data_IF_353369221511
#
_entry.id   IF_353369221511
#
_cell.length_a   1.000
_cell.length_b   1.000
_cell.length_c   1.000
_cell.angle_alpha   90.00
_cell.angle_beta   90.00
_cell.angle_gamma   90.00
#
_symmetry.space_group_name_H-M   'P 1'
#
loop_
_entity.id
_entity.type
_entity.pdbx_description
1 polymer ?
#
# COMPACT_ATOMS: atom_id res chain seq x y z
N UNK A 1 0.62 -12.22 1.12
CA UNK A 1 2.31 -11.49 1.26
C UNK A 1 2.62 -11.53 2.87
N UNK A 2 3.59 -10.96 2.71
CA UNK A 2 4.37 -10.75 4.12
C UNK A 2 3.59 -9.87 4.67
N UNK A 3 3.58 -10.11 6.08
CA UNK A 3 3.41 -8.64 7.37
C UNK A 3 4.40 -7.78 6.96
N UNK A 4 4.17 -6.46 6.48
CA UNK A 4 4.54 -5.75 6.37
C UNK A 4 4.86 -4.35 7.63
N UNK A 5 5.82 -4.07 7.70
CA UNK A 5 6.54 -2.99 8.71
C UNK A 5 6.75 -1.81 8.05
N UNK A 6 6.05 -0.93 9.13
CA UNK A 6 6.96 0.60 9.01
C UNK A 6 7.07 1.37 10.00
N UNK A 7 8.35 1.81 10.14
CA UNK A 7 8.63 2.70 11.29
C UNK A 7 9.14 3.89 10.43
N UNK A 8 8.20 4.75 11.28
CA UNK A 8 8.49 6.25 10.84
C UNK A 8 9.08 7.15 11.80
N UNK A 9 9.87 8.10 11.51
CA UNK A 9 10.62 8.55 11.76
C UNK A 9 10.35 10.13 11.28
N UNK A 10 10.01 11.00 12.15
CA UNK A 10 10.03 12.79 11.64
C UNK A 10 10.94 13.41 12.57
N UNK A 11 11.54 14.12 12.25
CA UNK A 11 12.52 14.75 13.32
C UNK A 11 12.23 16.67 12.66
N UNK A 12 12.29 17.69 14.07
CA UNK A 12 12.10 18.91 13.77
C UNK A 12 13.01 19.56 14.26
N UNK A 13 13.32 20.88 13.46
CA UNK A 13 14.89 21.60 13.97
C UNK A 13 14.07 22.23 15.06
N UNK A 14 14.98 22.63 16.27
CA UNK A 14 14.48 23.65 17.19
C UNK A 14 14.89 24.95 17.17
N UNK A 15 15.56 25.54 16.37
CA UNK A 15 15.91 26.64 15.62
C UNK A 15 14.89 26.89 14.18
N UNK A 16 14.25 27.69 14.55
CA UNK A 16 12.99 27.66 13.37
C UNK A 16 13.99 28.22 11.95
N UNK A 17 14.19 27.37 11.02
CA UNK A 17 14.77 27.86 9.57
C UNK A 17 13.63 29.37 9.42
N UNK A 18 14.66 30.25 9.82
CA UNK A 18 13.41 31.45 9.50
C UNK A 18 14.47 31.78 8.29
N UNK A 19 13.54 30.92 7.58
CA UNK A 19 13.47 31.55 5.99
C UNK A 19 13.76 33.17 5.25
N UNK A 20 12.72 33.88 6.59
CA UNK A 20 12.69 35.09 6.52
C UNK A 20 14.10 35.85 7.20
N UNK A 21 14.68 35.30 7.39
CA UNK A 21 16.32 36.06 7.90
C UNK A 21 17.23 35.44 6.91
N UNK A 22 17.07 34.50 6.51
CA UNK A 22 18.29 34.08 5.49
C UNK A 22 17.97 34.70 4.42
N UNK A 23 17.07 35.42 3.83
CA UNK A 23 16.58 35.99 2.49
C UNK A 23 16.66 37.78 2.39
N UNK A 24 17.01 38.04 3.60
CA UNK A 24 17.07 39.53 3.98
C UNK A 24 18.72 39.78 3.33
N UNK A 25 19.41 38.62 3.75
CA UNK A 25 20.87 39.19 3.61
C UNK A 25 21.80 38.41 2.42
N UNK A 26 20.80 37.68 1.74
CA UNK A 26 21.39 37.32 0.32
C UNK A 26 20.75 37.97 -0.63
N UNK A 27 21.80 39.20 -1.28
CA UNK A 27 21.51 40.05 -2.70
C UNK A 27 20.86 39.72 -3.18
N UNK A 28 19.74 40.03 -4.27
CA UNK A 28 19.28 39.42 -5.31
C UNK A 28 20.03 38.84 -5.90
N UNK A 29 21.06 38.57 -6.06
CA UNK A 29 22.02 37.73 -7.33
C UNK A 29 22.87 36.83 -6.77
N UNK A 30 22.04 35.72 -5.25
CA UNK A 30 22.86 34.41 -5.13
C UNK A 30 21.76 33.46 -5.59
N UNK A 31 22.80 32.82 -6.09
CA UNK A 31 21.45 31.28 -6.94
C UNK A 31 21.46 30.94 -5.53
N UNK A 32 19.99 30.32 -5.28
CA UNK A 32 19.49 29.09 -3.83
C UNK A 32 20.15 28.25 -4.09
N UNK A 33 21.05 27.78 -4.52
CA UNK A 33 21.82 26.73 -4.51
C UNK A 33 23.04 27.20 -3.22
N UNK A 34 22.96 27.98 -2.33
CA UNK A 34 24.30 28.51 -1.48
C UNK A 34 23.38 28.13 -0.21
N UNK A 35 22.28 27.92 -0.06
CA UNK A 35 21.20 27.60 1.42
C UNK A 35 21.90 26.32 1.85
N UNK A 36 22.67 26.24 2.48
CA UNK A 36 23.55 25.17 3.55
C UNK A 36 22.30 24.25 4.74
N UNK A 37 21.39 23.67 4.44
CA UNK A 37 20.76 23.10 5.58
C UNK A 37 21.47 22.30 6.07
N UNK A 38 21.52 22.40 7.38
CA UNK A 38 22.33 22.16 8.53
C UNK A 38 22.49 20.22 8.69
N UNK A 39 23.58 19.58 8.65
CA UNK A 39 23.37 18.34 8.92
C UNK A 39 22.36 17.99 9.88
N UNK A 40 22.33 16.76 9.86
CA UNK A 40 21.35 16.19 11.57
C UNK A 40 22.13 16.27 12.48
N UNK A 41 23.82 16.12 12.55
CA UNK A 41 24.79 16.10 13.69
C UNK A 41 25.01 17.44 13.59
N UNK A 42 24.69 18.41 13.21
CA UNK A 42 25.28 20.03 13.64
C UNK A 42 24.23 20.50 14.07
N UNK A 43 22.87 20.11 13.59
CA UNK A 43 22.00 21.06 14.21
C UNK A 43 21.37 20.82 15.35
N UNK A 44 20.64 21.44 16.11
CA UNK A 44 19.63 21.30 17.33
C UNK A 44 18.32 20.30 16.96
N UNK A 45 18.64 19.21 16.20
CA UNK A 45 17.66 18.31 16.06
C UNK A 45 16.61 17.57 16.98
N UNK A 46 15.65 17.34 16.89
CA UNK A 46 14.69 16.68 18.01
C UNK A 46 13.84 15.72 17.54
N UNK A 47 13.68 14.45 17.90
CA UNK A 47 12.55 13.27 17.35
C UNK A 47 11.22 14.07 17.54
N UNK A 48 10.33 14.57 16.68
CA UNK A 48 9.31 15.05 16.68
C UNK A 48 8.25 13.90 16.77
N UNK A 49 8.00 13.29 15.81
CA UNK A 49 7.34 11.59 15.74
C UNK A 49 7.95 10.73 15.79
N UNK A 50 7.52 9.58 16.78
CA UNK A 50 8.49 7.72 16.48
C UNK A 50 7.67 7.47 16.25
N UNK A 51 7.05 6.45 14.92
CA UNK A 51 5.88 5.62 15.51
C UNK A 51 6.55 4.16 14.70
N UNK A 52 5.65 3.17 15.04
CA UNK A 52 5.59 1.70 13.93
C UNK A 52 3.98 1.45 13.65
N UNK A 53 4.24 0.71 12.83
CA UNK A 53 2.71 -0.11 11.96
C UNK A 53 3.35 -1.38 11.74
N UNK A 54 2.47 -2.14 11.93
CA UNK A 54 2.45 -3.59 11.54
C UNK A 54 1.30 -4.17 10.59
N UNK A 55 1.40 -4.12 9.18
CA UNK A 55 0.36 -4.33 8.43
C UNK A 55 0.45 -5.69 8.13
N UNK A 56 -0.68 -6.86 8.14
CA UNK A 56 -1.16 -7.94 7.72
C UNK A 56 -2.10 -7.61 6.57
N UNK A 57 -2.25 -8.55 5.16
CA UNK A 57 -3.11 -8.35 4.74
C UNK A 57 -3.56 -9.74 3.85
N UNK A 58 -4.50 -10.77 4.48
CA UNK A 58 -4.60 -11.59 4.31
C UNK A 58 -5.86 -12.09 2.73
N UNK A 59 -5.31 -12.79 1.99
CA UNK A 59 -6.40 -12.91 0.73
C UNK A 59 -6.83 -14.67 0.15
N UNK A 60 -7.88 -15.11 0.48
CA UNK A 60 -7.80 -16.25 0.02
C UNK A 60 -9.31 -16.73 -0.91
N UNK A 61 -8.93 -16.81 -2.08
CA UNK A 61 -9.76 -16.90 -3.55
C UNK A 61 -10.37 -18.57 -3.54
N UNK A 62 -11.20 -19.27 -3.73
CA UNK A 62 -11.72 -20.09 -4.09
C UNK A 62 -12.27 -19.91 -5.15
N UNK A 63 -11.97 -20.91 -6.67
CA UNK A 63 -12.87 -20.52 -7.75
C UNK A 63 -13.36 -21.68 -8.17
N UNK A 64 -14.88 -22.31 -8.32
CA UNK A 64 -15.27 -23.43 -8.75
C UNK A 64 -15.84 -23.54 -10.45
N UNK A 65 -15.56 -24.51 -11.62
CA UNK A 65 -16.40 -24.30 -12.77
C UNK A 65 -16.21 -25.44 -13.17
N UNK A 66 -17.69 -25.69 -13.46
CA UNK A 66 -18.02 -26.47 -14.28
C UNK A 66 -18.45 -26.63 -15.43
N UNK A 67 -18.40 -27.18 -16.77
CA UNK A 67 -18.67 -26.93 -18.11
C UNK A 67 -19.23 -28.19 -18.92
N UNK A 68 -20.43 -28.09 -19.55
CA UNK A 68 -21.08 -29.35 -20.38
C UNK A 68 -21.31 -28.73 -21.77
N UNK A 69 -20.83 -29.79 -22.85
CA UNK A 69 -21.00 -29.42 -23.47
C UNK A 69 -21.48 -30.76 -24.52
N UNK A 70 -22.88 -30.61 -25.60
CA UNK A 70 -23.97 -31.53 -25.67
C UNK A 70 -23.98 -31.02 -27.37
N UNK A 71 -23.44 -32.02 -27.94
CA UNK A 71 -23.49 -32.17 -29.98
C UNK A 71 -25.05 -32.47 -29.92
N UNK A 72 -25.72 -31.49 -30.48
CA UNK A 72 -27.39 -32.10 -30.31
C UNK A 72 -27.44 -32.45 -32.07
N UNK A 73 -26.66 -32.16 -32.71
CA UNK A 73 -26.53 -32.45 -33.77
C UNK A 73 -25.05 -32.28 -35.02
N UNK A 74 -24.93 -33.83 -35.92
CA UNK A 74 -23.57 -33.73 -36.76
C UNK A 74 -23.69 -33.89 -37.97
N UNK A 75 -22.58 -33.18 -38.39
CA UNK A 75 -22.56 -32.80 -40.05
C UNK A 75 -22.52 -31.30 -40.06
N UNK A 76 -23.36 -31.21 -41.61
CA UNK A 76 -22.83 -29.12 -42.36
C UNK A 76 -23.68 -28.48 -41.36
N UNK A 77 -24.95 -29.10 -40.52
CA UNK A 77 -25.70 -28.43 -39.50
C UNK A 77 -25.42 -28.99 -38.48
N UNK A 78 -24.73 -29.21 -37.97
CA UNK A 78 -23.95 -29.31 -36.63
C UNK A 78 -24.65 -27.75 -35.31
N UNK A 79 -24.85 -28.78 -34.67
CA UNK A 79 -25.37 -27.99 -33.45
C UNK A 79 -24.68 -28.34 -32.21
N UNK A 80 -24.15 -27.20 -31.14
CA UNK A 80 -23.57 -27.82 -30.00
C UNK A 80 -24.26 -26.50 -28.77
N UNK A 81 -24.67 -27.36 -27.95
CA UNK A 81 -25.20 -26.57 -26.56
C UNK A 81 -24.43 -26.31 -25.59
N UNK A 82 -24.02 -25.51 -25.38
CA UNK A 82 -22.78 -25.41 -23.77
C UNK A 82 -23.47 -24.58 -22.74
N UNK A 83 -23.59 -25.14 -21.83
CA UNK A 83 -23.68 -24.82 -20.56
C UNK A 83 -22.77 -25.13 -19.38
N UNK A 84 -22.95 -24.26 -18.17
CA UNK A 84 -21.92 -24.10 -17.13
C UNK A 84 -22.59 -23.29 -16.05
N UNK A 85 -21.67 -23.41 -15.17
CA UNK A 85 -21.88 -23.14 -13.71
C UNK A 85 -20.02 -22.49 -13.24
N UNK A 86 -20.15 -21.39 -12.28
CA UNK A 86 -19.03 -20.82 -11.81
C UNK A 86 -19.39 -20.33 -10.43
N UNK A 87 -18.57 -20.75 -9.54
CA UNK A 87 -18.72 -19.94 -8.30
C UNK A 87 -17.23 -19.36 -8.25
N UNK A 88 -17.19 -18.73 -7.77
CA UNK A 88 -16.27 -17.51 -6.96
C UNK A 88 -16.21 -17.31 -5.48
N UNK A 89 -15.55 -17.49 -4.41
CA UNK A 89 -15.57 -16.95 -3.06
C UNK A 89 -13.94 -16.08 -3.45
N UNK A 90 -13.92 -15.26 -2.88
CA UNK A 90 -13.03 -14.51 -2.30
C UNK A 90 -13.14 -13.54 -0.90
N UNK A 91 -12.44 -14.22 0.12
CA UNK A 91 -12.33 -13.84 1.49
C UNK A 91 -10.36 -12.77 1.47
N UNK A 92 -11.09 -11.17 2.56
CA UNK A 92 -10.18 -10.69 2.31
C UNK A 92 -10.04 -10.12 3.48
N UNK A 93 -8.64 -10.11 4.18
CA UNK A 93 -8.78 -9.55 6.07
C UNK A 93 -7.90 -8.57 5.43
N UNK A 94 -7.97 -7.56 6.02
CA UNK A 94 -7.02 -6.05 6.22
C UNK A 94 -6.45 -5.46 7.81
N UNK A 95 -5.86 -6.28 8.24
CA UNK A 95 -5.27 -5.64 9.78
C UNK A 95 -4.37 -5.18 10.08
N UNK A 96 -4.34 -3.73 10.41
CA UNK A 96 -2.91 -2.87 10.58
C UNK A 96 -2.87 -2.53 11.88
N UNK A 97 -1.89 -2.46 12.96
CA UNK A 97 -2.03 -2.23 13.74
C UNK A 97 -0.62 -0.77 13.76
N UNK A 98 -0.98 0.16 14.88
CA UNK A 98 -0.62 1.46 14.69
C UNK A 98 -0.02 2.03 16.34
N UNK A 99 1.07 2.35 16.22
CA UNK A 99 1.47 2.86 17.77
C UNK A 99 2.08 3.73 17.70
N UNK A 100 2.47 5.11 18.08
CA UNK A 100 3.45 6.11 18.35
C UNK A 100 4.47 5.92 19.70
N UNK A 101 5.71 6.15 19.20
CA UNK A 101 6.62 5.77 20.71
C UNK A 101 7.41 6.90 20.79
N UNK A 102 6.58 8.27 20.98
CA UNK A 102 7.35 9.39 20.58
C UNK A 102 8.08 9.89 22.02
N UNK A 103 7.23 9.66 22.57
CA UNK A 103 7.27 9.98 24.23
C UNK A 103 8.41 9.42 24.65
N UNK A 104 8.45 7.66 24.14
CA UNK A 104 10.06 7.03 24.64
C UNK A 104 10.73 6.57 23.15
N UNK A 105 11.19 7.61 22.49
CA UNK A 105 11.76 7.68 21.12
C UNK A 105 13.35 7.52 21.87
N UNK A 106 13.62 8.15 22.79
CA UNK A 106 15.09 8.14 23.46
C UNK A 106 15.62 6.77 24.19
N UNK A 107 14.86 6.37 24.78
CA UNK A 107 15.25 4.31 25.23
C UNK A 107 14.77 3.44 23.67
N UNK A 108 14.34 4.03 22.63
CA UNK A 108 14.80 2.88 21.64
C UNK A 108 15.92 3.18 20.65
N UNK A 109 15.64 5.05 20.25
CA UNK A 109 17.03 5.23 19.35
C UNK A 109 17.72 6.31 19.88
N UNK A 110 18.44 6.13 21.22
CA UNK A 110 19.15 7.31 21.99
C UNK A 110 20.34 7.86 20.76
N UNK A 111 20.85 6.61 20.52
CA UNK A 111 22.01 6.92 19.46
C UNK A 111 21.84 7.43 17.85
N UNK A 112 20.49 7.71 17.42
CA UNK A 112 20.11 7.72 16.16
C UNK A 112 21.29 9.00 15.21
N UNK A 113 21.69 9.73 15.85
CA UNK A 113 22.62 10.99 15.45
C UNK A 113 24.16 10.16 15.37
N UNK A 114 24.28 9.13 15.72
CA UNK A 114 25.62 8.32 15.46
C UNK A 114 25.05 7.02 14.54
N UNK A 115 24.01 6.95 14.34
CA UNK A 115 23.57 6.01 12.83
C UNK A 115 23.32 6.50 11.72
N UNK A 116 23.55 7.59 11.40
CA UNK A 116 23.95 8.34 10.04
C UNK A 116 24.16 8.21 9.11
N UNK A 117 23.18 7.91 8.15
CA UNK A 117 24.22 7.14 6.56
C UNK A 117 24.57 8.28 6.02
N UNK A 118 25.53 8.84 5.25
CA UNK A 118 25.87 9.80 4.37
C UNK A 118 25.70 9.29 3.01
N UNK A 119 25.08 9.68 2.17
CA UNK A 119 24.55 9.82 0.73
C UNK A 119 23.90 10.54 0.11
N UNK A 120 24.00 10.55 -1.19
CA UNK A 120 22.45 11.61 -1.77
C UNK A 120 21.94 9.83 -2.51
N UNK A 121 20.67 9.75 -2.02
CA UNK A 121 20.05 8.87 -2.96
C UNK A 121 19.88 9.39 -4.38
N UNK A 122 20.98 8.43 -4.99
CA UNK A 122 20.08 8.81 -6.83
C UNK A 122 19.20 8.52 -6.79
N UNK A 123 18.88 9.43 -7.65
CA UNK A 123 17.26 9.43 -8.01
C UNK A 123 15.73 10.16 -7.18
N UNK A 124 16.28 10.25 -6.23
CA UNK A 124 15.57 11.15 -5.72
C UNK A 124 15.61 12.93 -5.77
N UNK A 125 14.29 13.58 -5.90
CA UNK A 125 13.75 15.10 -6.53
C UNK A 125 14.71 14.96 -7.67
N UNK A 126 14.98 14.27 -8.65
CA UNK A 126 15.62 14.46 -9.87
C UNK A 126 15.33 15.65 -10.42
N UNK A 127 15.78 16.78 -10.55
CA UNK A 127 15.57 18.31 -10.79
C UNK A 127 15.89 19.26 -10.25
N UNK A 128 16.11 18.83 -8.45
CA UNK A 128 15.98 19.57 -7.67
C UNK A 128 17.14 20.40 -7.30
N UNK A 129 17.10 21.75 -7.89
CA UNK A 129 18.15 22.23 -6.88
C UNK A 129 18.66 22.95 -6.03
N UNK A 130 17.79 22.04 -5.11
CA UNK A 130 18.34 22.11 -3.31
C UNK A 130 19.13 20.84 -3.46
N UNK A 131 19.93 20.94 -2.65
CA UNK A 131 20.52 19.67 -2.01
C UNK A 131 19.78 18.89 -0.97
N UNK A 132 19.35 17.34 -1.84
CA UNK A 132 18.35 17.08 -0.68
C UNK A 132 19.65 16.34 0.62
N UNK A 133 19.12 16.73 1.84
CA UNK A 133 19.50 16.50 2.79
C UNK A 133 20.21 15.04 2.75
N UNK A 134 21.98 14.82 2.92
CA UNK A 134 22.89 14.02 2.60
C UNK A 134 22.23 13.36 3.36
N UNK A 135 21.94 13.07 4.96
CA UNK A 135 21.81 12.42 5.71
C UNK A 135 20.17 11.44 6.14
N UNK A 136 20.10 10.35 6.73
CA UNK A 136 19.54 9.81 6.79
C UNK A 136 19.68 8.86 8.28
N UNK A 137 18.93 8.60 8.80
CA UNK A 137 18.75 7.49 10.03
C UNK A 137 19.11 5.85 9.14
N UNK A 138 19.86 5.36 9.53
CA UNK A 138 20.68 4.28 8.79
C UNK A 138 19.16 2.82 9.14
N UNK A 139 18.74 2.46 7.94
CA UNK A 139 17.57 1.63 7.35
C UNK A 139 18.05 0.21 8.39
N UNK A 140 19.13 0.18 8.57
CA UNK A 140 20.11 -1.34 9.43
C UNK A 140 19.57 -1.06 10.94
N UNK A 141 20.04 0.21 11.46
CA UNK A 141 19.50 0.72 12.33
C UNK A 141 18.24 0.72 12.88
N UNK A 142 17.41 1.35 12.37
CA UNK A 142 15.90 0.91 12.74
C UNK A 142 15.15 -0.10 12.99
N UNK A 143 16.19 -1.21 11.53
CA UNK A 143 15.46 -2.31 11.67
C UNK A 143 15.57 -3.38 12.43
N UNK A 144 16.64 -2.81 13.41
CA UNK A 144 17.12 -3.75 14.86
C UNK A 144 16.29 -3.48 15.80
N UNK A 145 15.52 -2.47 16.09
CA UNK A 145 14.48 -1.62 16.87
C UNK A 145 13.34 -3.43 16.85
N UNK A 146 13.27 -3.47 18.56
CA UNK A 146 11.92 -4.56 19.16
C UNK A 146 11.50 -3.06 20.29
N UNK A 147 10.18 -3.09 19.41
CA UNK A 147 9.19 -2.42 20.16
C UNK A 147 8.33 -3.10 21.13
N UNK A 148 8.20 -2.61 22.49
CA UNK A 148 7.35 -3.07 23.48
C UNK A 148 6.05 -1.97 23.10
N UNK A 149 4.78 -3.01 22.91
CA UNK A 149 3.44 -2.08 22.70
C UNK A 149 3.23 -1.24 24.18
N UNK A 150 3.90 -1.86 25.35
CA UNK A 150 3.38 -1.33 26.82
C UNK A 150 3.88 0.41 26.69
N UNK A 151 5.46 0.47 26.00
CA UNK A 151 5.66 1.56 25.77
C UNK A 151 5.33 2.85 24.63
N UNK A 152 3.94 2.21 24.02
CA UNK A 152 3.95 3.00 22.72
C UNK A 152 2.11 3.46 23.07
N UNK A 153 1.80 4.61 22.44
CA UNK A 153 0.09 4.80 22.49
C UNK A 153 -0.14 4.06 21.47
N UNK A 154 -1.32 3.32 21.30
CA UNK A 154 -2.15 2.96 20.23
C UNK A 154 -3.07 4.11 19.01
N UNK A 155 -2.96 4.13 18.20
CA UNK A 155 -3.54 5.14 17.33
C UNK A 155 -4.51 4.90 16.70
N UNK A 156 -5.81 4.44 17.48
CA UNK A 156 -7.10 3.82 16.75
C UNK A 156 -7.83 4.33 15.73
N UNK A 157 -7.33 5.75 15.62
CA UNK A 157 -8.14 6.61 14.06
C UNK A 157 -7.13 5.65 12.53
N UNK A 158 -5.61 5.99 13.08
CA UNK A 158 -4.99 5.05 11.52
C UNK A 158 -5.56 3.57 11.40
N UNK A 159 -6.23 3.12 12.29
CA UNK A 159 -6.77 1.74 12.51
C UNK A 159 -8.11 1.54 11.75
N UNK A 160 -8.70 2.96 11.27
CA UNK A 160 -10.10 2.76 10.42
C UNK A 160 -9.89 2.46 8.75
N UNK A 161 -8.97 1.83 8.80
CA UNK A 161 -8.58 1.26 7.68
C UNK A 161 -8.75 -0.40 7.67
N UNK A 162 -8.77 -0.94 8.37
CA UNK A 162 -9.26 -2.57 8.84
C UNK A 162 -10.20 -3.06 8.57
N UNK A 163 -10.31 -4.30 7.39
CA UNK A 163 -11.53 -4.77 7.21
C UNK A 163 -11.10 -5.89 7.18
N UNK A 164 -12.61 -6.76 7.25
CA UNK A 164 -12.71 -7.93 6.44
C UNK A 164 -13.93 -7.83 5.20
N UNK A 165 -13.80 -8.76 4.19
CA UNK A 165 -14.39 -8.52 2.99
C UNK A 165 -14.71 -9.99 2.60
N UNK A 166 -16.12 -10.18 2.11
CA UNK A 166 -16.70 -11.82 1.90
C UNK A 166 -17.11 -11.45 0.68
N UNK A 167 -16.86 -11.67 -1.03
CA UNK A 167 -17.20 -11.83 -2.35
C UNK A 167 -17.41 -13.35 -2.47
N UNK A 168 -19.04 -13.21 -2.87
CA UNK A 168 -19.11 -14.40 -3.92
C UNK A 168 -19.95 -14.27 -4.69
N UNK A 169 -19.45 -14.52 -5.83
CA UNK A 169 -19.70 -14.78 -7.45
C UNK A 169 -20.61 -15.76 -7.58
N UNK A 170 -21.96 -15.91 -8.30
CA UNK A 170 -22.67 -17.37 -8.45
C UNK A 170 -22.87 -16.76 -10.46
N UNK A 171 -22.36 -17.27 -11.16
CA UNK A 171 -22.37 -17.90 -12.41
C UNK A 171 -23.15 -18.58 -12.95
N UNK A 172 -24.04 -18.56 -13.99
CA UNK A 172 -24.23 -19.55 -14.94
C UNK A 172 -24.46 -18.73 -16.32
N UNK A 173 -24.26 -19.60 -17.78
CA UNK A 173 -24.43 -19.37 -18.74
C UNK A 173 -25.18 -20.70 -19.50
N UNK A 174 -26.07 -20.66 -21.06
CA UNK A 174 -25.74 -21.11 -21.61
C UNK A 174 -25.69 -20.41 -23.14
N UNK A 175 -24.71 -21.27 -23.82
CA UNK A 175 -24.84 -21.10 -25.43
C UNK A 175 -24.78 -22.20 -26.23
N UNK A 176 -25.60 -21.46 -27.25
CA UNK A 176 -26.09 -22.54 -28.70
C UNK A 176 -24.94 -22.02 -29.37
N UNK A 177 -24.05 -22.68 -30.34
CA UNK A 177 -23.22 -22.87 -31.29
C UNK A 177 -24.05 -23.39 -32.49
N UNK A 178 -24.39 -22.96 -33.72
CA UNK A 178 -25.49 -23.52 -34.54
C UNK A 178 -24.50 -23.22 -35.88
N UNK A 179 -24.08 -24.28 -36.90
CA UNK A 179 -23.83 -23.96 -38.64
C UNK A 179 -24.93 -23.83 -39.28
N UNK A 180 -24.92 -22.62 -40.17
CA UNK A 180 -26.21 -22.26 -40.61
C UNK A 180 -26.02 -23.10 -42.12
N UNK A 181 -25.02 -23.27 -42.41
CA UNK A 181 -24.11 -23.71 -43.49
C UNK A 181 -22.64 -23.77 -44.26
N UNK A 182 -22.22 -23.40 -45.25
CA UNK A 182 -20.68 -23.97 -45.70
C UNK A 182 -19.83 -22.80 -44.87
N UNK A 183 -20.27 -21.57 -44.74
CA UNK A 183 -19.86 -20.32 -44.43
C UNK A 183 -20.54 -18.94 -43.15
N UNK A 184 -21.46 -19.80 -43.03
CA UNK A 184 -22.30 -18.72 -41.74
C UNK A 184 -22.24 -20.12 -40.43
N UNK A 185 -21.71 -19.38 -39.40
CA UNK A 185 -21.69 -19.70 -37.56
C UNK A 185 -22.39 -18.76 -37.07
N UNK A 186 -23.82 -19.33 -35.96
CA UNK A 186 -24.33 -18.08 -35.16
C UNK A 186 -24.05 -18.80 -34.15
N UNK A 187 -23.35 -17.64 -33.20
CA UNK A 187 -23.79 -18.20 -31.64
C UNK A 187 -24.37 -17.81 -31.06
N UNK A 188 -25.39 -17.85 -29.99
CA UNK A 188 -26.41 -17.42 -29.03
C UNK A 188 -25.94 -17.99 -27.90
N UNK A 189 -26.36 -16.51 -26.65
CA UNK A 189 -26.07 -16.76 -25.62
C UNK A 189 -25.88 -16.19 -24.81
N UNK A 190 -26.60 -16.44 -23.20
CA UNK A 190 -27.21 -16.24 -21.81
C UNK A 190 -26.24 -16.01 -21.17
N UNK A 191 -25.93 -15.52 -20.31
CA UNK A 191 -24.86 -15.11 -18.68
C UNK A 191 -25.63 -14.24 -18.02
N UNK A 192 -25.78 -15.24 -16.92
CA UNK A 192 -26.70 -14.67 -15.49
C UNK A 192 -25.39 -14.59 -14.53
N UNK A 193 -24.89 -13.71 -13.92
CA UNK A 193 -24.29 -13.69 -12.53
C UNK A 193 -24.49 -12.56 -11.26
N UNK A 194 -25.05 -13.72 -9.90
CA UNK A 194 -25.04 -12.84 -9.25
C UNK A 194 -23.70 -12.65 -8.28
N UNK A 195 -23.58 -11.50 -8.04
CA UNK A 195 -22.47 -11.17 -7.03
C UNK A 195 -22.99 -10.45 -5.28
N UNK A 196 -22.95 -10.84 -4.53
CA UNK A 196 -22.66 -10.60 -2.77
C UNK A 196 -21.54 -10.24 -2.72
N UNK A 197 -21.44 -9.07 -1.84
CA UNK A 197 -20.61 -8.35 -0.91
C UNK A 197 -20.77 -8.26 0.58
N UNK A 198 -19.83 -8.61 1.18
CA UNK A 198 -20.31 -8.44 2.82
C UNK A 198 -19.15 -7.85 2.93
N UNK A 199 -18.95 -6.71 3.85
CA UNK A 199 -18.34 -6.25 4.16
C UNK A 199 -17.81 -5.58 5.87
N UNK A 200 -17.00 -5.75 6.96
CA UNK A 200 -17.42 -5.28 8.00
C UNK A 200 -16.05 -4.34 8.47
N UNK A 201 -16.09 -3.49 8.82
CA UNK A 201 -14.88 -3.01 9.35
C UNK A 201 -15.39 -1.90 10.66
N UNK A 202 -13.63 -1.13 11.52
CA UNK A 202 -14.00 -0.98 12.43
C UNK A 202 -14.29 0.93 11.88
N UNK A 203 -15.32 1.50 12.73
CA UNK A 203 -15.77 3.11 12.79
C UNK A 203 -15.43 3.69 13.65
N UNK A 204 -14.70 4.42 13.99
CA UNK A 204 -14.34 5.19 15.32
C UNK A 204 -15.19 6.46 15.32
N UNK A 205 -16.03 6.81 15.71
CA UNK A 205 -17.02 7.89 16.20
C UNK A 205 -16.27 8.64 17.21
#
# INVERSE_FOLDING_TARGET
RPNERYIGLKLKGSDSLNFGDSFQDVGDEQPYSTLAIPSFSEGKWKIDEFTNSDQSIKENEIKERINFTLPLSKGLYGNTLKFGYKYTRKDKERNTEYYDYSDAADKYIPDWKDNLVSGVREGFMPGSQYPTGTQFVSKDYMGTIVFDKADGVELYEEEAGNYEATEQIHAGYIRLDQKLGKKLDATLGLRIENTRLNTSGVNYT
#
